data_IF_196031063136
#
_entry.id   IF_196031063136
#
_cell.length_a   1.000
_cell.length_b   1.000
_cell.length_c   1.000
_cell.angle_alpha   90.00
_cell.angle_beta   90.00
_cell.angle_gamma   90.00
#
_symmetry.space_group_name_H-M   'P 1'
#
loop_
_entity.id
_entity.type
_entity.pdbx_description
1 polymer ?
#
# COMPACT_ATOMS: atom_id res chain seq x y z
N UNK A 1 19.11 -9.24 4.39
CA UNK A 1 18.11 -8.39 5.43
C UNK A 1 17.12 -8.29 5.74
N UNK A 2 16.24 -8.33 6.60
CA UNK A 2 15.09 -8.80 7.02
C UNK A 2 14.80 -7.92 8.01
N UNK A 3 13.79 -6.44 7.65
CA UNK A 3 13.37 -5.56 8.46
C UNK A 3 11.56 -5.56 7.90
N UNK A 4 10.24 -5.79 8.84
CA UNK A 4 9.31 -5.53 8.65
C UNK A 4 8.66 -4.69 9.24
N UNK A 5 8.48 -3.55 8.46
CA UNK A 5 7.53 -2.10 9.03
C UNK A 5 6.49 -2.63 9.55
N UNK A 6 6.88 -2.30 10.85
CA UNK A 6 5.37 -2.50 11.75
C UNK A 6 4.44 -1.36 11.98
N UNK A 7 2.88 -1.09 11.41
CA UNK A 7 2.25 -0.08 11.86
C UNK A 7 1.87 0.04 13.22
N UNK A 8 2.68 1.14 14.19
CA UNK A 8 2.25 1.40 15.49
C UNK A 8 1.28 2.60 15.85
N UNK A 9 1.34 3.53 15.03
CA UNK A 9 0.12 4.48 15.10
C UNK A 9 -0.30 5.02 14.00
N UNK A 10 -1.94 5.47 13.15
CA UNK A 10 -1.90 6.36 11.67
C UNK A 10 -3.60 6.42 11.93
N UNK A 11 -3.74 7.86 11.19
CA UNK A 11 -5.27 8.40 11.13
C UNK A 11 -5.10 8.42 9.54
N UNK A 12 -6.48 8.51 9.46
CA UNK A 12 -7.32 8.65 8.23
C UNK A 12 -8.65 9.42 8.00
N UNK A 13 -8.68 9.87 6.82
CA UNK A 13 -10.13 10.50 6.62
C UNK A 13 -10.47 9.94 5.06
N UNK A 14 -12.24 9.89 5.08
CA UNK A 14 -12.48 9.84 3.77
C UNK A 14 -13.56 10.57 3.75
N UNK A 15 -14.13 10.98 2.48
CA UNK A 15 -15.79 11.19 1.84
C UNK A 15 -15.52 10.65 0.67
N UNK A 16 -17.01 10.88 0.33
CA UNK A 16 -17.06 10.35 -1.07
C UNK A 16 -19.07 10.91 -0.87
N UNK A 17 -19.04 11.60 -2.48
CA UNK A 17 -20.02 12.53 -2.86
C UNK A 17 -20.51 11.89 -4.17
N UNK A 18 -21.87 12.31 -4.76
CA UNK A 18 -22.43 11.76 -5.93
C UNK A 18 -23.19 12.81 -6.06
N UNK A 19 -22.65 13.32 -7.77
CA UNK A 19 -23.30 14.74 -8.62
C UNK A 19 -24.14 13.46 -9.52
N UNK A 20 -25.55 13.60 -9.64
CA UNK A 20 -25.82 12.40 -10.89
C UNK A 20 -25.29 11.02 -10.99
N UNK A 21 -25.00 11.14 -11.96
CA UNK A 21 -24.20 9.42 -12.42
C UNK A 21 -22.75 9.47 -12.11
N UNK A 22 -21.95 10.47 -11.41
CA UNK A 22 -20.84 10.60 -11.30
C UNK A 22 -20.51 10.19 -9.98
N UNK A 23 -19.92 9.76 -9.64
CA UNK A 23 -18.97 9.21 -7.80
C UNK A 23 -18.19 9.67 -7.68
N UNK A 24 -17.70 11.03 -7.02
CA UNK A 24 -16.44 11.44 -6.58
C UNK A 24 -15.91 10.84 -5.19
N UNK A 25 -15.00 10.48 -5.10
CA UNK A 25 -14.31 9.80 -3.84
C UNK A 25 -12.58 10.27 -3.72
N UNK A 26 -12.10 10.96 -2.24
CA UNK A 26 -11.40 11.56 -1.78
C UNK A 26 -10.83 10.56 -0.50
N UNK A 27 -9.50 10.13 -0.19
CA UNK A 27 -9.07 9.84 1.19
C UNK A 27 -7.84 10.27 1.40
N UNK A 28 -7.76 10.86 2.66
CA UNK A 28 -5.88 10.77 3.20
C UNK A 28 -5.65 10.35 4.28
N UNK A 29 -4.26 9.98 4.27
CA UNK A 29 -4.13 9.28 5.31
C UNK A 29 -2.50 9.43 6.21
N UNK A 30 -2.64 8.98 7.71
CA UNK A 30 -1.61 9.48 7.97
C UNK A 30 -0.44 8.21 8.59
N UNK A 31 0.52 7.29 8.65
CA UNK A 31 1.00 6.72 9.32
C UNK A 31 2.20 6.73 9.61
N UNK A 32 2.70 6.31 10.87
CA UNK A 32 4.08 5.98 11.40
C UNK A 32 4.59 4.50 11.73
N UNK A 33 5.50 3.90 10.98
CA UNK A 33 5.69 2.69 10.70
C UNK A 33 7.15 2.49 11.69
N UNK A 34 7.50 1.46 12.74
CA UNK A 34 8.57 1.13 13.06
C UNK A 34 9.14 -0.37 12.46
N UNK A 35 10.44 0.25 12.23
CA UNK A 35 11.09 -0.84 11.27
C UNK A 35 12.14 -1.50 12.37
N UNK A 36 12.49 -2.29 12.21
CA UNK A 36 13.78 -3.05 13.15
C UNK A 36 14.70 -3.80 11.98
N UNK A 37 15.31 -3.63 11.79
CA UNK A 37 16.52 -4.36 11.29
C UNK A 37 17.37 -5.35 11.34
N UNK A 38 17.90 -6.09 11.09
CA UNK A 38 19.00 -7.22 11.73
C UNK A 38 20.28 -7.19 10.93
N UNK A 39 21.11 -7.33 10.26
CA UNK A 39 21.78 -8.32 9.30
C UNK A 39 23.25 -8.61 9.93
N UNK A 40 23.32 -10.37 9.58
CA UNK A 40 24.79 -10.80 10.04
C UNK A 40 25.45 -10.86 8.74
N UNK A 41 26.72 -10.43 9.01
CA UNK A 41 28.22 -10.62 8.68
C UNK A 41 29.26 -11.27 9.28
N UNK A 42 28.50 -12.77 8.46
CA UNK A 42 29.27 -14.00 9.00
C UNK A 42 30.83 -13.56 8.73
N UNK A 43 31.54 -13.44 7.65
CA UNK A 43 32.74 -13.42 7.29
C UNK A 43 33.78 -12.06 8.15
N UNK A 44 32.60 -11.13 9.00
CA UNK A 44 33.23 -10.29 10.32
C UNK A 44 32.87 -11.12 11.48
N UNK A 45 32.56 -11.87 11.56
CA UNK A 45 31.52 -12.25 13.21
C UNK A 45 31.09 -11.44 13.84
N UNK A 46 30.11 -10.54 12.89
CA UNK A 46 29.65 -9.21 13.22
C UNK A 46 28.35 -9.38 13.16
N UNK A 47 26.65 -9.28 13.71
CA UNK A 47 25.67 -9.43 13.90
C UNK A 47 25.48 -7.41 14.02
N UNK A 48 24.80 -6.77 13.11
CA UNK A 48 24.12 -5.61 12.96
C UNK A 48 22.42 -5.40 13.18
N UNK A 49 22.14 -4.38 13.40
CA UNK A 49 20.73 -4.23 13.83
C UNK A 49 20.76 -2.18 13.92
N UNK A 50 19.74 -1.93 13.41
CA UNK A 50 18.91 -0.66 13.60
C UNK A 50 17.36 -0.42 13.56
N UNK A 51 16.92 0.30 14.71
CA UNK A 51 15.86 0.63 14.59
C UNK A 51 15.55 2.21 13.87
N UNK A 52 14.06 2.47 13.49
CA UNK A 52 14.20 3.42 13.01
C UNK A 52 12.83 3.50 12.77
N UNK A 53 11.89 4.84 12.80
CA UNK A 53 10.58 5.32 12.93
C UNK A 53 10.44 6.14 11.79
N UNK A 54 10.04 5.45 10.21
CA UNK A 54 9.37 6.21 9.16
C UNK A 54 8.22 6.41 9.28
N UNK A 55 7.82 7.55 8.75
CA UNK A 55 6.37 8.63 8.60
C UNK A 55 5.58 8.53 6.90
N UNK A 56 4.37 7.85 6.85
CA UNK A 56 3.79 7.86 6.00
C UNK A 56 3.07 9.11 5.35
N UNK A 57 2.65 9.48 4.39
CA UNK A 57 1.31 10.21 3.81
C UNK A 57 0.69 9.53 2.54
N UNK A 58 -0.37 9.70 2.45
CA UNK A 58 -1.14 8.53 1.82
C UNK A 58 -2.11 9.69 0.77
N UNK A 59 -2.57 9.53 -0.02
CA UNK A 59 -3.79 10.44 -1.01
C UNK A 59 -4.40 9.76 -1.71
N UNK A 60 -5.73 9.58 -1.75
CA UNK A 60 -6.50 9.05 -3.44
C UNK A 60 -7.24 9.76 -3.61
N UNK A 61 -7.90 10.51 -4.91
CA UNK A 61 -8.67 10.81 -5.09
C UNK A 61 -9.11 9.47 -6.37
N UNK A 62 -10.94 9.42 -6.50
CA UNK A 62 -11.19 8.57 -7.24
C UNK A 62 -12.46 9.25 -7.93
N UNK A 63 -12.97 8.81 -8.95
CA UNK A 63 -14.02 9.34 -9.86
C UNK A 63 -14.45 8.03 -10.43
N UNK A 64 -15.76 7.76 -10.96
CA UNK A 64 -16.50 6.78 -11.55
C UNK A 64 -17.84 7.40 -11.68
N UNK A 65 -18.20 6.68 -13.02
CA UNK A 65 -19.80 7.10 -13.34
C UNK A 65 -20.35 5.83 -13.76
N UNK A 66 -21.57 5.71 -13.23
CA UNK A 66 -22.64 4.52 -14.05
C UNK A 66 -22.74 4.88 -15.04
N UNK A 67 -22.15 3.58 -15.87
CA UNK A 67 -22.57 3.75 -17.85
C UNK A 67 -23.91 2.80 -18.15
N UNK A 68 -23.68 1.90 -17.22
CA UNK A 68 -25.00 1.02 -17.34
C UNK A 68 -25.71 -0.34 -16.64
N UNK A 69 -26.75 -0.15 -16.19
CA UNK A 69 -27.46 -1.18 -15.27
C UNK A 69 -28.44 -1.70 -16.00
N UNK A 70 -28.76 -3.15 -15.55
CA UNK A 70 -29.59 -4.65 -16.11
C UNK A 70 -29.71 -4.94 -14.76
N UNK A 71 -30.97 -6.26 -14.34
CA UNK A 71 -30.86 -7.10 -13.60
C UNK A 71 -30.32 -6.98 -12.22
N UNK A 72 -29.75 -5.57 -11.14
CA UNK A 72 -28.95 -5.76 -10.17
C UNK A 72 -27.76 -5.53 -10.42
N UNK A 73 -27.22 -5.59 -12.07
CA UNK A 73 -25.75 -5.05 -12.11
C UNK A 73 -25.91 -3.53 -12.55
N UNK A 74 -25.01 -2.98 -12.36
CA UNK A 74 -24.00 -1.84 -12.31
C UNK A 74 -22.37 -1.73 -13.50
N UNK A 75 -22.66 -1.49 -14.30
CA UNK A 75 -21.08 -1.16 -14.50
C UNK A 75 -20.66 0.16 -15.00
N UNK A 76 -19.92 0.76 -14.14
CA UNK A 76 -18.77 2.23 -14.27
C UNK A 76 -17.58 2.18 -14.18
N UNK A 77 -17.53 2.56 -15.54
CA UNK A 77 -15.94 3.20 -15.51
C UNK A 77 -15.28 4.03 -14.23
N UNK A 78 -14.42 3.62 -14.13
CA UNK A 78 -13.03 4.51 -13.32
C UNK A 78 -11.84 5.14 -13.79
N UNK A 79 -12.01 6.43 -12.85
CA UNK A 79 -10.52 6.97 -13.16
C UNK A 79 -10.09 7.24 -11.08
N UNK A 80 -8.36 7.03 -10.95
CA UNK A 80 -8.17 7.15 -9.89
C UNK A 80 -6.86 8.00 -10.10
N UNK A 81 -6.54 8.55 -8.93
CA UNK A 81 -5.13 8.65 -8.91
C UNK A 81 -4.78 9.07 -7.45
N UNK A 82 -3.34 8.83 -6.82
CA UNK A 82 -3.11 8.20 -5.41
C UNK A 82 -1.30 8.49 -5.40
N UNK A 83 -0.98 8.75 -4.75
CA UNK A 83 0.03 9.54 -4.47
C UNK A 83 1.05 8.51 -2.72
N UNK A 84 1.74 8.78 -2.35
CA UNK A 84 2.53 8.06 -1.22
C UNK A 84 3.85 8.42 -1.26
N UNK A 85 3.93 9.71 0.31
CA UNK A 85 5.12 9.66 0.53
C UNK A 85 6.24 9.49 1.94
N UNK A 86 6.96 8.97 1.90
CA UNK A 86 7.71 7.87 2.79
C UNK A 86 8.62 8.63 3.26
N UNK A 87 8.94 9.32 4.36
CA UNK A 87 10.45 9.91 4.80
C UNK A 87 10.91 8.72 5.82
N UNK A 88 12.14 8.72 5.74
CA UNK A 88 12.94 7.85 6.67
C UNK A 88 13.68 8.70 7.30
N UNK A 89 14.64 8.55 8.39
CA UNK A 89 15.66 9.02 9.26
C UNK A 89 16.73 8.46 8.67
N UNK A 90 17.97 9.13 8.69
CA UNK A 90 19.15 8.95 8.74
C UNK A 90 19.29 7.99 9.99
N UNK A 91 19.59 6.62 9.57
CA UNK A 91 20.00 5.53 10.52
C UNK A 91 21.42 4.38 10.67
N UNK A 92 22.25 4.95 11.57
CA UNK A 92 23.63 4.01 11.71
C UNK A 92 23.51 3.00 12.53
N UNK A 93 23.81 1.94 11.91
CA UNK A 93 23.43 0.34 12.25
C UNK A 93 24.33 0.15 13.30
N UNK A 94 23.82 -0.42 14.27
CA UNK A 94 24.80 -0.97 15.88
C UNK A 94 25.21 -2.05 15.73
N UNK A 95 26.43 -2.42 16.53
CA UNK A 95 26.67 -3.92 16.70
C UNK A 95 26.74 -4.35 18.29
N UNK A 96 26.19 -5.37 18.64
CA UNK A 96 26.20 -5.80 20.05
C UNK A 96 27.14 -6.22 20.68
N UNK A 97 28.59 -6.86 19.64
CA UNK A 97 29.99 -6.86 19.85
C UNK A 97 30.74 -5.92 20.51
N UNK A 98 30.54 -4.60 20.34
CA UNK A 98 31.08 -3.30 19.91
C UNK A 98 32.15 -3.09 18.72
N UNK A 99 32.83 -4.19 18.29
CA UNK A 99 33.21 -4.17 16.75
C UNK A 99 32.15 -4.32 15.68
N UNK A 100 32.11 -2.99 15.02
CA UNK A 100 31.41 -2.70 13.86
C UNK A 100 31.82 -2.34 12.51
N UNK A 101 33.28 -2.71 12.26
CA UNK A 101 33.84 -2.49 10.96
C UNK A 101 32.99 -2.50 9.53
N UNK A 102 31.81 -3.49 9.83
CA UNK A 102 31.36 -3.64 8.34
C UNK A 102 29.66 -2.22 8.40
N UNK A 103 29.42 -1.51 9.67
CA UNK A 103 28.62 -1.01 10.11
C UNK A 103 28.40 0.47 9.24
N UNK A 104 26.75 0.68 8.91
CA UNK A 104 26.69 0.88 7.58
C UNK A 104 25.72 2.10 8.47
N UNK A 105 26.13 3.76 7.93
CA UNK A 105 25.20 4.64 8.13
C UNK A 105 24.52 4.97 6.58
N UNK A 106 22.74 4.76 6.91
CA UNK A 106 22.07 4.99 5.59
C UNK A 106 21.59 6.15 6.06
N UNK A 107 21.46 6.74 4.68
CA UNK A 107 21.46 8.45 4.63
C UNK A 107 19.30 8.67 4.94
N UNK A 108 19.15 10.03 5.68
CA UNK A 108 18.01 10.17 5.81
C UNK A 108 17.40 10.11 3.98
N UNK A 109 15.96 9.71 3.63
CA UNK A 109 15.14 9.56 3.09
C UNK A 109 13.71 10.19 2.82
N UNK A 110 13.59 10.55 1.59
CA UNK A 110 12.23 10.87 1.68
C UNK A 110 11.78 10.42 -0.13
N UNK A 111 10.82 9.77 0.00
CA UNK A 111 10.90 8.57 -1.15
C UNK A 111 9.11 9.20 -1.69
N UNK A 112 8.70 9.57 -2.97
CA UNK A 112 7.12 9.89 -3.09
C UNK A 112 7.00 9.11 -4.46
N UNK A 113 5.93 8.29 -4.15
CA UNK A 113 5.38 7.37 -5.21
C UNK A 113 3.83 7.79 -5.53
N UNK A 114 3.88 7.75 -6.86
CA UNK A 114 2.18 8.26 -7.10
C UNK A 114 1.74 7.07 -8.62
N UNK A 115 0.78 7.34 -8.73
CA UNK A 115 0.15 6.29 -10.25
C UNK A 115 -0.97 7.12 -10.19
N UNK A 116 -1.56 7.13 -11.50
CA UNK A 116 -3.05 7.04 -12.31
C UNK A 116 -3.46 5.63 -12.44
N UNK A 117 -4.50 5.40 -12.60
CA UNK A 117 -5.56 4.21 -12.64
C UNK A 117 -6.57 4.70 -13.59
N UNK A 118 -7.13 3.72 -14.18
CA UNK A 118 -8.20 3.85 -15.50
C UNK A 118 -8.45 2.57 -15.47
N UNK A 119 -9.82 1.81 -14.81
CA UNK A 119 -10.32 0.49 -14.83
C UNK A 119 -12.39 0.80 -15.34
N UNK A 120 -12.54 -0.40 -14.90
CA UNK A 120 -14.46 -0.93 -14.52
C UNK A 120 -14.55 -1.36 -13.56
N UNK A 121 -15.41 -0.76 -13.37
CA UNK A 121 -16.18 -1.32 -11.61
C UNK A 121 -17.80 -2.25 -12.37
N UNK A 122 -17.73 -3.56 -11.70
CA UNK A 122 -18.65 -4.22 -11.73
C UNK A 122 -19.47 -4.25 -10.47
N UNK A 123 -20.55 -3.79 -10.27
CA UNK A 123 -21.46 -4.23 -8.96
C UNK A 123 -22.25 -4.84 -9.04
N UNK A 124 -22.82 -5.37 -8.23
CA UNK A 124 -23.72 -6.59 -7.99
C UNK A 124 -24.56 -6.47 -6.74
N UNK A 125 -25.81 -6.45 -7.10
CA UNK A 125 -27.02 -6.82 -6.17
C UNK A 125 -28.07 -7.68 -6.34
N UNK A 126 -27.83 -8.62 -5.16
CA UNK A 126 -29.06 -9.84 -5.25
C UNK A 126 -29.45 -10.07 -4.10
N UNK A 127 -30.19 -11.27 -4.28
CA UNK A 127 -31.12 -12.10 -3.36
C UNK A 127 -30.39 -13.49 -3.24
N UNK A 128 -29.62 -13.54 -2.06
CA UNK A 128 -29.92 -15.17 -2.22
C UNK A 128 -30.42 -15.86 -0.86
N UNK A 129 -31.59 -16.68 -2.06
CA UNK A 129 -33.13 -16.79 -0.92
C UNK A 129 -33.75 -15.74 -0.57
N UNK A 130 -33.59 -15.81 0.95
CA UNK A 130 -34.08 -14.11 1.45
C UNK A 130 -33.05 -13.55 1.90
N UNK A 131 -31.74 -13.74 1.84
CA UNK A 131 -30.61 -12.79 2.08
C UNK A 131 -30.08 -11.88 0.95
N UNK A 132 -30.11 -10.95 1.54
CA UNK A 132 -29.22 -9.38 0.71
C UNK A 132 -28.06 -9.75 0.42
N UNK A 133 -27.66 -9.84 -0.48
CA UNK A 133 -25.92 -9.94 -1.12
C UNK A 133 -25.44 -8.47 -1.86
N UNK A 134 -24.67 -8.19 -1.68
CA UNK A 134 -24.21 -6.90 -2.65
C UNK A 134 -22.51 -7.07 -2.44
N UNK A 135 -21.68 -7.11 -3.64
CA UNK A 135 -20.76 -7.10 -3.98
C UNK A 135 -20.11 -6.38 -5.27
N UNK A 136 -18.67 -6.37 -5.43
CA UNK A 136 -18.02 -5.56 -6.63
C UNK A 136 -16.90 -6.55 -7.30
N UNK A 137 -16.80 -6.01 -8.48
CA UNK A 137 -15.20 -6.10 -9.10
C UNK A 137 -15.10 -5.44 -9.90
N UNK A 138 -13.89 -5.28 -9.97
CA UNK A 138 -12.98 -4.19 -10.07
C UNK A 138 -11.41 -4.59 -11.05
N UNK A 139 -11.36 -3.80 -12.02
CA UNK A 139 -9.99 -4.36 -12.76
C UNK A 139 -9.83 -2.97 -13.23
N UNK A 140 -8.29 -2.51 -12.90
CA UNK A 140 -7.85 -1.58 -13.34
C UNK A 140 -6.40 -1.54 -13.73
N UNK A 141 -6.03 -0.66 -14.73
CA UNK A 141 -4.58 -0.15 -15.31
C UNK A 141 -4.07 0.50 -14.44
N UNK A 142 -2.73 0.61 -14.17
CA UNK A 142 -2.35 1.65 -12.91
C UNK A 142 -1.00 1.50 -13.54
N UNK A 143 -0.24 2.98 -13.78
CA UNK A 143 0.45 3.68 -14.32
C UNK A 143 1.20 4.28 -13.63
N UNK A 144 2.82 3.92 -12.89
CA UNK A 144 3.78 4.69 -11.63
C UNK A 144 4.31 5.90 -12.60
N UNK A 145 4.34 6.98 -11.56
CA UNK A 145 5.43 7.57 -12.28
C UNK A 145 6.88 8.02 -11.92
N UNK A 146 6.81 7.09 -10.79
CA UNK A 146 8.21 7.28 -10.54
C UNK A 146 8.65 5.80 -10.49
N UNK A 147 9.98 5.47 -10.72
CA UNK A 147 10.42 4.29 -10.93
C UNK A 147 12.16 3.91 -10.19
N UNK A 148 12.33 5.19 -9.41
CA UNK A 148 13.82 5.03 -9.13
C UNK A 148 13.86 4.67 -7.59
N UNK A 149 14.46 3.78 -7.06
CA UNK A 149 15.25 3.41 -5.35
C UNK A 149 16.28 3.13 -5.53
N UNK A 150 16.86 4.49 -4.83
CA UNK A 150 18.07 4.94 -4.63
C UNK A 150 18.05 4.85 -3.43
N UNK A 151 19.11 3.92 -2.80
CA UNK A 151 19.38 4.53 -1.52
C UNK A 151 21.30 4.76 -1.42
N UNK A 152 21.70 5.89 -0.70
CA UNK A 152 22.80 6.34 0.28
C UNK A 152 23.00 5.77 0.84
N UNK A 153 24.88 5.16 1.40
CA UNK A 153 24.76 4.53 2.47
C UNK A 153 26.51 5.15 2.52
N UNK A 154 27.05 5.03 3.72
CA UNK A 154 28.46 5.23 3.82
C UNK A 154 29.00 4.26 5.17
N UNK A 155 30.68 3.56 4.92
CA UNK A 155 30.92 2.72 6.31
C UNK A 155 31.44 3.57 7.30
N UNK A 156 30.84 3.21 8.22
CA UNK A 156 30.85 3.68 9.30
C UNK A 156 32.29 3.86 9.83
N UNK A 157 33.50 2.18 10.54
CA UNK A 157 34.16 2.19 9.89
C UNK A 157 35.41 2.71 8.72
N UNK A 158 34.99 3.64 7.53
CA UNK A 158 35.62 3.56 7.35
C UNK A 158 35.62 4.66 6.10
N UNK A 159 35.19 6.37 7.37
CA UNK A 159 35.07 7.90 7.04
C UNK A 159 35.42 8.27 5.34
N UNK A 160 34.43 8.55 5.00
CA UNK A 160 34.41 8.91 3.52
C UNK A 160 34.13 8.37 2.67
N UNK A 161 34.00 6.96 2.50
CA UNK A 161 33.42 5.69 1.85
C UNK A 161 32.27 5.76 1.77
N UNK A 162 31.40 6.63 0.76
CA UNK A 162 30.48 6.80 0.88
C UNK A 162 29.87 5.98 -0.72
N UNK A 163 28.74 5.28 -0.85
CA UNK A 163 27.94 4.52 -1.99
C UNK A 163 26.32 4.44 -2.01
N UNK A 164 25.97 4.57 -3.39
CA UNK A 164 24.20 4.12 -3.70
C UNK A 164 24.44 3.02 -3.96
N UNK A 165 23.14 2.69 -3.58
CA UNK A 165 22.47 1.12 -4.15
C UNK A 165 21.43 1.69 -5.10
N UNK A 166 21.34 1.19 -6.06
CA UNK A 166 20.40 1.37 -6.92
C UNK A 166 19.30 0.28 -6.76
N UNK A 167 18.56 0.26 -6.31
CA UNK A 167 16.93 -0.90 -6.03
C UNK A 167 16.67 -1.20 -7.52
N UNK A 168 16.18 -2.31 -7.39
CA UNK A 168 15.17 -2.96 -8.22
C UNK A 168 14.28 -2.06 -8.78
N UNK A 169 14.37 -1.10 -10.12
CA UNK A 169 13.33 -0.46 -10.79
C UNK A 169 11.56 -1.45 -10.91
N UNK A 170 10.74 -0.65 -10.13
CA UNK A 170 9.63 -1.11 -10.48
C UNK A 170 9.00 -1.10 -11.52
N UNK A 171 8.10 -1.92 -12.16
CA UNK A 171 7.76 -1.86 -13.44
C UNK A 171 6.21 -0.43 -13.46
N UNK A 172 6.73 -0.22 -14.71
CA UNK A 172 5.82 1.29 -14.82
C UNK A 172 4.58 1.36 -15.31
N UNK A 173 3.87 -0.23 -15.51
CA UNK A 173 2.65 -0.34 -15.71
C UNK A 173 2.12 -1.86 -14.75
N UNK A 174 0.96 -1.63 -13.88
CA UNK A 174 0.72 -2.91 -13.43
C UNK A 174 -1.00 -2.68 -13.63
N UNK A 175 -1.32 -4.37 -13.37
CA UNK A 175 -2.78 -4.50 -13.28
C UNK A 175 -3.42 -4.63 -12.31
N UNK A 176 -4.37 -3.98 -11.63
CA UNK A 176 -5.23 -4.10 -10.21
C UNK A 176 -6.17 -5.18 -10.42
N UNK A 177 -6.59 -5.67 -9.67
CA UNK A 177 -7.91 -6.22 -9.61
C UNK A 177 -8.45 -6.19 -7.86
N UNK A 178 -9.56 -6.32 -7.89
CA UNK A 178 -9.75 -5.65 -6.94
C UNK A 178 -11.21 -6.16 -6.68
N UNK A 179 -11.66 -6.98 -5.61
CA UNK A 179 -13.24 -7.83 -5.36
C UNK A 179 -13.60 -7.60 -4.05
N UNK A 180 -15.13 -7.38 -3.77
CA UNK A 180 -15.75 -7.48 -2.23
C UNK A 180 -16.92 -7.91 -2.74
N UNK A 181 -16.79 -8.31 -1.34
CA UNK A 181 -18.63 -9.17 -1.45
C UNK A 181 -19.19 -8.61 0.44
N UNK A 182 -20.60 -8.64 0.26
CA UNK A 182 -21.19 -7.75 1.57
C UNK A 182 -22.48 -9.09 1.66
N UNK A 183 -22.56 -9.60 2.82
CA UNK A 183 -24.00 -10.61 3.04
C UNK A 183 -24.99 -9.95 4.32
N UNK A 184 -25.92 -9.90 4.10
CA UNK A 184 -26.74 -9.16 5.28
C UNK A 184 -27.29 -10.64 5.92
N UNK A 185 -26.50 -10.84 6.76
CA UNK A 185 -27.00 -11.93 7.28
C UNK A 185 -28.30 -12.03 8.37
N UNK A 186 -28.11 -10.76 8.92
CA UNK A 186 -29.58 -10.34 9.65
C UNK A 186 -29.34 -8.58 9.48
N UNK A 187 -30.48 -8.25 10.01
CA UNK A 187 -30.82 -6.72 9.55
C UNK A 187 -29.89 -5.57 10.81
N UNK A 188 -29.49 -6.58 11.37
CA UNK A 188 -27.83 -5.87 12.07
C UNK A 188 -26.56 -6.15 11.76
N UNK A 189 -26.83 -7.18 11.45
CA UNK A 189 -25.63 -7.89 11.17
C UNK A 189 -25.07 -8.16 9.70
N UNK A 190 -23.87 -7.28 8.86
CA UNK A 190 -23.68 -7.99 7.68
C UNK A 190 -21.95 -8.63 7.94
N UNK A 191 -21.61 -9.36 7.13
CA UNK A 191 -20.35 -10.14 7.19
C UNK A 191 -19.59 -9.54 5.69
N UNK A 192 -18.81 -9.00 5.64
CA UNK A 192 -18.28 -9.00 4.12
C UNK A 192 -16.70 -9.25 4.33
N UNK A 193 -16.19 -9.41 2.75
CA UNK A 193 -14.50 -9.85 2.49
C UNK A 193 -14.32 -8.83 1.53
N UNK A 194 -13.27 -8.83 1.59
CA UNK A 194 -12.59 -7.67 0.31
C UNK A 194 -11.12 -8.51 -0.21
N UNK A 195 -10.40 -8.44 -1.06
CA UNK A 195 -9.23 -9.36 -1.89
C UNK A 195 -9.20 -8.10 -3.00
N UNK A 196 -7.58 -7.70 -2.84
CA UNK A 196 -6.92 -6.83 -3.99
C UNK A 196 -5.55 -7.49 -4.34
N UNK A 197 -5.23 -7.60 -5.47
CA UNK A 197 -4.54 -7.98 -5.96
C UNK A 197 -3.67 -6.63 -7.25
N UNK A 198 -2.56 -6.77 -7.01
CA UNK A 198 -1.38 -5.84 -8.20
C UNK A 198 -0.54 -6.70 -8.45
N UNK A 199 -0.47 -6.71 -9.95
CA UNK A 199 -0.17 -7.79 -11.06
C UNK A 199 1.29 -6.48 -11.77
N UNK A 200 2.27 -7.11 -11.62
CA UNK A 200 3.64 -6.06 -12.82
C UNK A 200 4.64 -7.39 -13.31
N UNK A 201 5.22 -7.14 -14.06
CA UNK A 201 6.11 -7.25 -14.88
C UNK A 201 7.69 -7.56 -13.68
N UNK A 202 7.71 -7.26 -12.66
CA UNK A 202 8.34 -7.41 -11.97
C UNK A 202 8.01 -7.70 -10.65
N UNK A 203 6.66 -7.12 -10.20
CA UNK A 203 6.21 -7.90 -8.79
C UNK A 203 4.90 -8.17 -8.74
N UNK A 204 4.18 -9.01 -7.70
CA UNK A 204 3.12 -9.64 -7.61
C UNK A 204 2.48 -9.41 -6.15
N UNK A 205 1.92 -8.88 -5.74
CA UNK A 205 1.24 -8.60 -4.49
C UNK A 205 -0.42 -8.87 -4.10
N UNK A 206 -0.68 -9.57 -3.45
CA UNK A 206 -2.11 -9.64 -2.96
C UNK A 206 -2.34 -9.62 -1.46
N UNK A 207 -3.54 -8.81 -1.11
CA UNK A 207 -3.90 -9.30 -0.05
C UNK A 207 -5.70 -9.19 0.23
N UNK A 208 -6.10 -9.26 1.39
CA UNK A 208 -7.45 -9.54 1.92
C UNK A 208 -7.68 -9.64 2.64
N UNK A 209 -8.96 -8.95 3.07
CA UNK A 209 -9.45 -8.86 4.28
C UNK A 209 -10.75 -9.63 5.03
N UNK A 210 -11.07 -9.69 6.02
CA UNK A 210 -12.93 -10.00 6.30
C UNK A 210 -13.42 -9.08 7.47
N UNK A 211 -14.75 -8.75 7.50
CA UNK A 211 -14.99 -7.28 8.24
C UNK A 211 -15.90 -8.01 8.60
N UNK A 212 -16.82 -7.64 10.04
CA UNK A 212 -18.29 -8.02 10.98
C UNK A 212 -18.53 -6.47 11.43
N UNK A 213 -19.63 -6.05 10.85
CA UNK A 213 -20.25 -5.25 10.83
C UNK A 213 -21.81 -5.30 11.57
N UNK A 214 -21.84 -4.51 12.90
CA UNK A 214 -22.68 -4.50 13.97
C UNK A 214 -23.57 -3.14 13.98
N UNK A 215 -24.96 -3.13 13.40
CA UNK A 215 -25.75 -1.93 13.76
C UNK A 215 -26.50 -1.82 15.03
N UNK A 216 -26.58 -0.81 15.84
CA UNK A 216 -27.71 -1.17 17.10
C UNK A 216 -28.71 0.28 16.76
#
# INVERSE_FOLDING_TARGET
>A
MAGRPTPRRGAGLYGMTRLGPLNLAAALGYARLETDVTRSLPALGSALSSSYATTAWSGRLQASAALASWNGLTLSPLAALQAIQVRSPGVTETSWSGAAPGALHLARRSETTSRSELGLQLDVQAMLGATPVSGYVRASWAHYFQRDADLSASLVGLPGASFAITGARPARNAALIATGFDVRLTPSVTLGARFDGELSGTSNRYGGSAQLRVSF
#
